data_IF_682533351870
#
_entry.id   IF_682533351870
#
_cell.length_a   1.000
_cell.length_b   1.000
_cell.length_c   1.000
_cell.angle_alpha   90.00
_cell.angle_beta   90.00
_cell.angle_gamma   90.00
#
_symmetry.space_group_name_H-M   'P 1'
#
loop_
_entity.id
_entity.type
_entity.pdbx_description
1 polymer ?
#
# COMPACT_ATOMS: atom_id res chain seq x y z
N UNK A 1 -27.13 -33.15 12.36
CA UNK A 1 -27.30 -32.97 11.33
C UNK A 1 -25.75 -32.03 10.88
N UNK A 2 -26.25 -30.82 10.75
CA UNK A 2 -24.98 -29.80 10.84
C UNK A 2 -23.52 -30.10 10.90
N UNK A 3 -23.34 -30.78 12.09
CA UNK A 3 -21.99 -31.58 12.58
C UNK A 3 -21.45 -32.18 11.90
N UNK A 4 -22.42 -33.63 11.61
CA UNK A 4 -22.09 -34.39 10.38
C UNK A 4 -21.30 -33.80 9.24
N UNK A 5 -22.36 -32.84 9.16
CA UNK A 5 -22.15 -32.16 7.37
C UNK A 5 -20.69 -31.23 7.29
N UNK A 6 -20.36 -30.39 8.72
CA UNK A 6 -19.54 -29.51 8.91
C UNK A 6 -17.73 -30.40 9.03
N UNK A 7 -18.04 -31.59 9.60
CA UNK A 7 -16.51 -32.21 10.17
C UNK A 7 -15.74 -32.94 9.00
N UNK A 8 -16.70 -33.07 7.43
CA UNK A 8 -16.55 -33.28 6.09
C UNK A 8 -15.62 -32.91 5.37
N UNK A 9 -16.43 -31.01 5.39
CA UNK A 9 -15.62 -30.38 4.34
C UNK A 9 -14.22 -29.41 5.44
N UNK A 10 -13.35 -29.89 5.05
CA UNK A 10 -11.91 -29.31 5.03
C UNK A 10 -11.81 -27.83 4.10
N UNK A 11 -13.32 -27.31 3.78
CA UNK A 11 -13.24 -26.02 3.35
C UNK A 11 -14.21 -25.07 4.25
N UNK A 12 -13.92 -24.72 5.13
CA UNK A 12 -14.62 -23.31 6.19
C UNK A 12 -15.60 -22.21 5.02
N UNK A 13 -15.35 -22.45 3.38
CA UNK A 13 -16.24 -21.33 2.52
C UNK A 13 -17.45 -22.95 2.36
N UNK A 14 -17.38 -23.98 2.79
CA UNK A 14 -18.84 -25.08 2.16
C UNK A 14 -19.55 -24.84 3.22
N UNK A 15 -18.75 -24.70 4.86
CA UNK A 15 -18.84 -25.14 5.95
C UNK A 15 -20.41 -23.84 5.84
N UNK A 16 -20.07 -22.53 5.95
CA UNK A 16 -20.77 -21.68 5.90
C UNK A 16 -21.65 -21.57 5.00
N UNK A 17 -21.62 -22.42 3.03
CA UNK A 17 -22.88 -22.16 2.80
C UNK A 17 -23.36 -23.31 3.07
N UNK A 18 -23.70 -24.34 3.69
CA UNK A 18 -24.26 -25.77 3.95
C UNK A 18 -25.09 -24.38 5.23
N UNK A 19 -24.57 -24.06 6.30
CA UNK A 19 -24.94 -23.61 7.21
C UNK A 19 -26.36 -22.58 6.96
N UNK A 20 -26.11 -21.70 5.67
CA UNK A 20 -26.88 -20.34 5.13
C UNK A 20 -27.87 -21.16 4.34
N UNK A 21 -27.77 -22.60 3.60
CA UNK A 21 -29.03 -23.07 3.16
C UNK A 21 -29.84 -23.91 4.12
N UNK A 22 -29.21 -24.72 5.13
CA UNK A 22 -29.59 -24.85 6.40
C UNK A 22 -30.74 -24.18 6.93
N UNK A 23 -30.13 -22.65 7.48
CA UNK A 23 -31.14 -21.21 7.63
C UNK A 23 -32.17 -20.73 6.73
N UNK A 24 -32.10 -21.14 5.30
CA UNK A 24 -32.85 -20.71 4.28
C UNK A 24 -34.12 -21.80 4.21
N UNK A 25 -33.26 -23.08 4.61
CA UNK A 25 -34.51 -24.07 4.17
C UNK A 25 -35.36 -24.61 5.16
N UNK A 26 -34.37 -25.20 6.14
CA UNK A 26 -34.98 -25.87 7.49
C UNK A 26 -35.78 -24.88 8.36
N UNK A 27 -35.32 -24.00 8.88
CA UNK A 27 -35.32 -22.46 9.75
C UNK A 27 -36.59 -21.95 9.66
N UNK A 28 -36.88 -21.83 8.01
CA UNK A 28 -37.66 -21.13 7.77
C UNK A 28 -38.89 -21.02 8.50
N UNK A 29 -39.65 -22.13 8.72
CA UNK A 29 -41.05 -22.58 9.68
C UNK A 29 -40.46 -21.71 10.71
N UNK A 30 -39.57 -22.14 11.52
CA UNK A 30 -39.07 -21.61 13.15
C UNK A 30 -38.85 -20.19 12.82
N UNK A 31 -38.07 -19.51 12.24
CA UNK A 31 -37.92 -18.01 12.20
C UNK A 31 -39.37 -17.55 11.71
N UNK A 32 -40.51 -18.08 11.02
CA UNK A 32 -41.56 -17.36 11.06
C UNK A 32 -42.49 -17.39 12.26
N UNK A 33 -42.29 -18.30 12.80
CA UNK A 33 -42.94 -19.04 14.39
C UNK A 33 -42.31 -17.80 15.13
N UNK A 34 -40.93 -17.79 15.36
CA UNK A 34 -40.45 -16.92 15.85
C UNK A 34 -40.83 -15.65 16.45
N UNK A 35 -40.82 -14.91 14.84
CA UNK A 35 -41.16 -13.54 14.56
C UNK A 35 -42.62 -13.30 14.79
N UNK A 36 -43.36 -14.45 14.89
CA UNK A 36 -44.72 -14.62 15.37
C UNK A 36 -44.60 -14.02 16.76
N UNK A 37 -44.13 -14.80 16.82
CA UNK A 37 -44.22 -14.91 19.05
C UNK A 37 -43.64 -13.24 19.47
N UNK A 38 -42.58 -12.96 18.91
CA UNK A 38 -41.79 -12.00 18.99
C UNK A 38 -42.93 -10.58 18.74
N UNK A 39 -44.06 -10.67 17.68
CA UNK A 39 -44.92 -9.27 17.65
C UNK A 39 -46.05 -9.57 18.48
N UNK A 40 -47.16 -10.72 18.51
CA UNK A 40 -47.99 -11.20 19.73
C UNK A 40 -47.66 -11.28 21.01
N UNK A 41 -46.40 -11.63 21.44
CA UNK A 41 -46.42 -11.97 22.84
C UNK A 41 -45.34 -10.96 23.36
N UNK A 42 -44.69 -9.43 23.04
CA UNK A 42 -43.73 -8.90 23.26
C UNK A 42 -42.54 -9.39 23.25
N UNK A 43 -42.17 -10.59 22.90
CA UNK A 43 -41.04 -11.38 23.13
C UNK A 43 -39.91 -10.64 22.12
N UNK A 44 -38.83 -10.81 22.72
CA UNK A 44 -37.22 -10.21 22.04
C UNK A 44 -36.33 -11.52 21.55
N UNK A 45 -36.87 -12.86 21.41
CA UNK A 45 -35.78 -13.94 21.06
C UNK A 45 -35.33 -14.07 19.98
N UNK A 46 -34.13 -13.49 20.00
CA UNK A 46 -33.54 -14.39 18.44
C UNK A 46 -32.71 -15.27 18.13
N UNK A 47 -33.62 -16.57 17.46
CA UNK A 47 -33.34 -17.76 17.78
C UNK A 47 -31.96 -18.41 16.89
N UNK A 48 -31.56 -17.39 15.66
CA UNK A 48 -30.34 -17.36 15.15
C UNK A 48 -29.08 -16.86 16.18
N UNK A 49 -29.54 -16.06 16.83
CA UNK A 49 -28.51 -15.70 17.44
C UNK A 49 -28.41 -16.54 18.93
N UNK A 50 -29.02 -17.01 19.31
CA UNK A 50 -28.72 -17.49 20.37
C UNK A 50 -28.93 -19.32 20.68
N UNK A 51 -29.35 -19.71 19.50
CA UNK A 51 -29.40 -21.31 19.07
C UNK A 51 -28.91 -22.03 17.89
N UNK A 52 -28.31 -21.03 16.79
CA UNK A 52 -27.96 -21.27 15.37
C UNK A 52 -26.25 -21.32 15.44
N UNK A 53 -25.78 -19.94 15.54
CA UNK A 53 -24.74 -19.02 15.88
C UNK A 53 -24.07 -19.56 17.24
N UNK A 54 -24.35 -20.28 18.47
CA UNK A 54 -23.22 -20.44 19.67
C UNK A 54 -22.77 -21.69 18.96
N UNK A 55 -23.83 -23.02 18.52
CA UNK A 55 -23.47 -24.35 17.81
C UNK A 55 -22.95 -24.09 16.45
N UNK A 56 -22.84 -23.22 15.58
CA UNK A 56 -21.47 -22.94 14.73
C UNK A 56 -20.57 -22.63 14.96
N UNK A 57 -20.38 -21.87 16.17
CA UNK A 57 -19.27 -21.32 16.65
C UNK A 57 -18.22 -22.48 17.12
N UNK A 58 -19.07 -23.36 18.24
CA UNK A 58 -18.37 -24.25 18.56
C UNK A 58 -17.98 -26.15 17.87
N UNK A 59 -18.51 -25.39 16.96
CA UNK A 59 -18.46 -26.76 15.69
C UNK A 59 -17.34 -26.26 14.73
N UNK A 60 -16.63 -24.70 14.87
CA UNK A 60 -16.04 -24.34 13.79
C UNK A 60 -14.84 -24.42 14.59
N UNK A 61 -14.95 -24.22 16.61
CA UNK A 61 -14.03 -24.50 17.01
C UNK A 61 -13.42 -25.90 16.87
N UNK A 62 -13.86 -26.70 17.37
CA UNK A 62 -13.81 -28.19 17.67
C UNK A 62 -13.34 -28.46 16.13
N UNK A 63 -13.79 -28.14 14.94
CA UNK A 63 -13.20 -28.78 13.79
C UNK A 63 -11.75 -28.61 13.43
N UNK A 64 -11.09 -27.06 13.66
CA UNK A 64 -10.41 -26.52 13.72
C UNK A 64 -9.25 -25.76 14.28
N UNK A 65 -8.76 -26.36 14.87
CA UNK A 65 -7.20 -25.71 15.94
C UNK A 65 -6.66 -24.60 15.05
N UNK A 66 -6.72 -24.71 13.75
CA UNK A 66 -5.72 -23.83 12.74
C UNK A 66 -6.87 -22.66 12.17
N UNK A 67 -7.96 -22.77 12.74
CA UNK A 67 -8.92 -21.68 11.77
C UNK A 67 -8.07 -20.39 11.84
N UNK A 68 -8.05 -19.93 13.36
CA UNK A 68 -7.32 -18.71 13.92
C UNK A 68 -5.72 -18.31 13.51
N UNK A 69 -4.74 -19.32 12.88
CA UNK A 69 -3.70 -19.10 12.97
C UNK A 69 -3.25 -18.29 11.47
N UNK A 70 -2.95 -17.01 11.94
CA UNK A 70 -2.31 -15.92 11.19
C UNK A 70 -0.81 -16.31 10.72
N UNK A 71 -0.31 -17.61 10.79
CA UNK A 71 1.40 -17.81 10.22
C UNK A 71 1.41 -17.89 8.83
N UNK A 72 0.14 -18.44 7.87
CA UNK A 72 0.13 -18.08 6.55
C UNK A 72 -1.17 -16.56 5.91
N UNK A 73 -0.86 -15.57 5.88
CA UNK A 73 -1.58 -14.05 6.18
C UNK A 73 -2.34 -14.58 4.74
N UNK A 74 -2.12 -15.34 3.58
CA UNK A 74 -3.00 -15.29 2.42
C UNK A 74 -4.34 -16.01 2.66
N UNK A 75 -4.25 -17.37 3.72
CA UNK A 75 -5.21 -18.16 4.12
C UNK A 75 -5.72 -17.36 5.14
N UNK A 76 -5.14 -17.01 6.04
CA UNK A 76 -5.89 -16.18 7.12
C UNK A 76 -6.75 -15.42 6.39
N UNK A 77 -6.61 -14.36 5.54
CA UNK A 77 -6.97 -13.15 4.56
C UNK A 77 -8.11 -13.82 4.20
N UNK A 78 -8.48 -15.25 3.68
CA UNK A 78 -9.29 -15.90 3.07
C UNK A 78 -10.29 -16.45 3.84
N UNK A 79 -10.25 -17.29 4.67
CA UNK A 79 -10.82 -17.32 5.67
C UNK A 79 -11.65 -16.47 6.53
N UNK A 80 -11.06 -14.84 6.78
CA UNK A 80 -11.86 -14.33 7.45
C UNK A 80 -12.57 -13.36 6.47
N UNK A 81 -12.49 -12.98 4.73
CA UNK A 81 -13.01 -12.59 3.99
C UNK A 81 -14.52 -13.80 3.75
N UNK A 82 -14.32 -14.50 3.85
CA UNK A 82 -15.31 -15.94 4.35
C UNK A 82 -16.33 -15.50 5.44
N UNK A 83 -15.39 -15.76 6.53
CA UNK A 83 -16.34 -15.35 7.87
C UNK A 83 -17.24 -13.87 7.70
N UNK A 84 -16.64 -12.70 7.13
CA UNK A 84 -17.33 -11.71 6.36
C UNK A 84 -18.39 -11.84 6.09
N UNK A 85 -18.20 -12.31 4.48
CA UNK A 85 -19.52 -12.48 3.61
C UNK A 85 -20.47 -13.23 4.61
N UNK A 86 -20.29 -14.53 5.11
CA UNK A 86 -20.77 -14.98 5.97
C UNK A 86 -21.91 -14.32 7.02
N UNK A 87 -21.08 -13.28 7.48
CA UNK A 87 -21.73 -12.14 8.26
C UNK A 87 -22.58 -11.59 7.57
N UNK A 88 -22.59 -11.29 6.49
CA UNK A 88 -23.65 -10.52 5.56
C UNK A 88 -24.79 -11.01 5.08
N UNK A 89 -24.29 -12.49 4.89
CA UNK A 89 -25.32 -13.10 3.90
C UNK A 89 -26.57 -13.67 5.44
N UNK A 90 -26.03 -13.77 6.52
CA UNK A 90 -26.85 -14.11 7.61
C UNK A 90 -27.67 -12.52 8.47
N UNK A 91 -27.14 -11.52 7.90
CA UNK A 91 -27.40 -10.30 8.25
C UNK A 91 -28.64 -9.85 8.08
N UNK A 92 -28.54 -10.00 5.93
CA UNK A 92 -29.26 -9.82 5.22
C UNK A 92 -30.34 -10.90 5.38
N UNK A 93 -30.66 -12.11 5.52
CA UNK A 93 -31.71 -13.38 6.15
C UNK A 93 -32.38 -12.64 7.78
N UNK A 94 -31.78 -11.95 8.54
CA UNK A 94 -32.46 -11.71 9.48
C UNK A 94 -32.86 -10.11 9.48
N UNK A 95 -33.91 -9.92 10.72
CA UNK A 95 -34.52 -8.75 11.14
C UNK A 95 -33.56 -7.71 11.51
N UNK A 96 -33.89 -6.24 11.02
CA UNK A 96 -32.49 -5.44 10.78
C UNK A 96 -32.36 -5.22 12.32
N UNK A 97 -33.32 -5.85 13.42
CA UNK A 97 -32.80 -5.46 15.37
C UNK A 97 -32.28 -6.73 15.28
N UNK A 98 -32.41 -7.89 14.89
CA UNK A 98 -31.57 -8.88 15.39
C UNK A 98 -30.75 -9.00 14.59
N UNK A 99 -30.11 -8.12 13.66
CA UNK A 99 -28.94 -8.64 13.17
C UNK A 99 -27.60 -7.13 14.23
N UNK A 100 -28.29 -6.27 15.10
CA UNK A 100 -27.87 -5.24 15.94
C UNK A 100 -27.38 -6.65 16.82
N UNK A 101 -28.77 -7.34 17.33
CA UNK A 101 -28.35 -8.43 18.52
C UNK A 101 -27.36 -9.33 18.25
N UNK A 102 -27.13 -9.94 17.00
CA UNK A 102 -25.99 -10.98 16.47
C UNK A 102 -24.54 -10.32 17.09
N UNK A 103 -24.28 -8.99 16.37
CA UNK A 103 -22.59 -7.92 16.74
C UNK A 103 -23.39 -7.37 18.28
N UNK A 104 -24.17 -7.86 19.05
CA UNK A 104 -23.42 -7.49 20.41
C UNK A 104 -23.75 -8.70 21.28
N UNK A 105 -24.02 -9.77 20.85
CA UNK A 105 -23.87 -11.29 21.43
C UNK A 105 -22.73 -11.51 21.78
N UNK A 106 -22.24 -12.34 23.10
CA UNK A 106 -21.09 -11.96 23.96
C UNK A 106 -20.61 -13.53 22.94
N UNK A 107 -21.26 -14.64 22.23
CA UNK A 107 -20.74 -15.57 21.65
C UNK A 107 -19.83 -15.02 20.18
N UNK A 108 -20.86 -13.98 19.31
CA UNK A 108 -19.69 -12.80 18.36
C UNK A 108 -18.57 -12.72 18.66
N UNK A 109 -18.38 -11.81 20.09
CA UNK A 109 -17.60 -11.05 20.50
C UNK A 109 -16.06 -11.82 21.24
N UNK A 110 -16.87 -13.11 21.67
CA UNK A 110 -15.76 -13.94 22.09
C UNK A 110 -15.09 -15.04 20.93
N UNK A 111 -16.32 -14.90 20.03
CA UNK A 111 -15.48 -15.61 18.30
C UNK A 111 -14.70 -14.78 17.55
N UNK A 112 -15.13 -13.37 17.49
CA UNK A 112 -14.43 -12.43 16.68
C UNK A 112 -12.92 -11.68 17.99
N UNK A 113 -13.36 -12.19 18.82
CA UNK A 113 -11.73 -11.94 19.66
C UNK A 113 -10.50 -12.69 19.30
N UNK A 114 -10.94 -13.78 18.67
CA UNK A 114 -9.85 -14.73 18.22
C UNK A 114 -9.33 -14.69 17.04
N UNK A 115 -9.90 -13.56 16.36
CA UNK A 115 -8.88 -13.13 15.26
C UNK A 115 -8.40 -12.77 15.62
N UNK A 116 -6.81 -13.02 15.41
CA UNK A 116 -5.45 -12.17 15.61
C UNK A 116 -5.74 -11.18 14.11
N UNK A 117 -6.43 -10.57 14.27
CA UNK A 117 -6.41 -9.07 12.97
C UNK A 117 -4.56 -8.59 13.43
N UNK A 118 -4.22 -8.06 14.59
CA UNK A 118 -2.95 -7.80 15.33
C UNK A 118 -1.86 -8.03 14.33
N UNK A 119 -2.00 -9.67 14.12
CA UNK A 119 -0.38 -10.28 14.08
C UNK A 119 -0.84 -10.53 12.45
N UNK A 120 -2.05 -10.82 12.39
CA UNK A 120 -1.81 -10.46 10.84
C UNK A 120 -1.21 -9.85 10.10
N UNK A 121 -2.03 -7.89 10.07
CA UNK A 121 -1.65 -7.13 10.15
C UNK A 121 0.18 -7.15 10.28
N UNK A 122 0.56 -7.52 11.44
CA UNK A 122 2.13 -7.28 11.82
C UNK A 122 3.06 -8.08 10.99
N UNK A 123 2.80 -9.36 10.47
CA UNK A 123 3.07 -9.98 9.20
C UNK A 123 3.21 -9.61 7.94
N UNK A 124 1.87 -8.34 7.32
CA UNK A 124 1.51 -7.87 5.97
C UNK A 124 2.67 -6.62 6.16
N UNK A 125 2.73 -5.78 7.51
CA UNK A 125 3.54 -5.08 7.35
C UNK A 125 4.78 -4.86 7.17
N UNK A 126 5.49 -6.10 7.88
CA UNK A 126 6.64 -6.63 7.85
C UNK A 126 7.24 -6.91 6.12
N UNK A 127 6.46 -7.75 5.38
CA UNK A 127 6.15 -8.00 3.88
C UNK A 127 6.70 -7.04 3.48
N UNK A 128 5.79 -5.54 3.43
CA UNK A 128 5.35 -4.37 3.01
C UNK A 128 6.52 -3.78 3.38
N UNK A 129 7.26 -3.38 4.61
CA UNK A 129 8.50 -2.73 4.46
C UNK A 129 9.70 -3.67 4.83
N UNK A 130 9.64 -4.70 4.42
CA UNK A 130 11.09 -5.33 4.00
C UNK A 130 11.24 -4.95 2.28
N UNK A 131 9.99 -5.24 1.97
CA UNK A 131 10.38 -4.90 0.43
C UNK A 131 11.39 -3.76 0.31
N UNK A 132 10.80 -2.70 1.09
CA UNK A 132 11.13 -1.25 0.62
C UNK A 132 12.87 -0.76 1.21
N UNK A 133 12.80 -1.72 2.11
CA UNK A 133 14.44 -1.52 3.51
C UNK A 133 15.17 -2.72 2.13
N UNK A 134 15.08 -3.91 2.05
CA UNK A 134 15.96 -4.89 0.69
C UNK A 134 16.04 -3.95 -0.47
N UNK A 135 15.69 -3.02 -0.78
CA UNK A 135 15.73 -1.88 -2.16
C UNK A 135 16.52 -0.96 -1.62
N UNK A 136 16.34 -0.33 -0.87
CA UNK A 136 17.24 0.68 0.05
C UNK A 136 18.47 0.36 -0.24
N UNK A 137 18.51 -0.47 0.91
CA UNK A 137 19.99 -1.39 1.14
C UNK A 137 20.63 -2.01 -0.05
N UNK A 138 20.07 -2.72 -0.45
CA UNK A 138 20.74 -3.88 -1.86
C UNK A 138 20.91 -2.81 -2.78
N UNK A 139 19.88 -2.23 -3.37
CA UNK A 139 20.16 -1.18 -4.74
C UNK A 139 19.46 -0.08 -4.60
N UNK A 140 20.17 0.49 -3.89
CA UNK A 140 19.35 2.44 -3.85
C UNK A 140 19.53 2.93 -5.18
N UNK A 141 20.38 2.64 -5.89
CA UNK A 141 20.35 3.74 -7.04
C UNK A 141 20.09 3.13 -8.54
N UNK A 142 19.40 2.10 -8.28
CA UNK A 142 18.97 0.92 -9.61
C UNK A 142 17.79 2.21 -10.43
N UNK A 143 18.08 2.19 -11.55
CA UNK A 143 17.25 2.37 -12.80
C UNK A 143 16.24 1.34 -13.53
N UNK A 144 15.34 1.69 -13.54
CA UNK A 144 14.28 0.80 -14.54
C UNK A 144 14.81 0.83 -15.73
N UNK A 145 15.38 -0.63 -16.28
CA UNK A 145 15.20 -0.89 -17.61
C UNK A 145 14.27 -0.78 -18.40
N UNK A 146 12.76 -1.11 -17.56
CA UNK A 146 11.84 -1.47 -18.89
C UNK A 146 11.39 0.27 -18.92
N UNK A 147 10.97 0.18 -20.49
CA UNK A 147 10.97 1.49 -21.08
C UNK A 147 9.72 1.95 -20.98
N UNK A 148 8.16 0.90 -20.45
CA UNK A 148 6.89 0.75 -19.92
C UNK A 148 6.36 1.23 -18.71
N UNK A 149 7.65 0.84 -17.58
CA UNK A 149 7.53 1.27 -16.59
C UNK A 149 6.92 2.83 -16.03
N UNK A 150 6.38 3.13 -15.07
CA UNK A 150 5.33 4.31 -15.09
C UNK A 150 6.82 4.72 -14.59
N UNK A 151 7.39 4.54 -13.78
CA UNK A 151 8.76 5.17 -13.14
C UNK A 151 10.51 4.60 -13.89
N UNK A 152 10.99 5.88 -13.35
CA UNK A 152 12.51 5.53 -13.81
C UNK A 152 13.03 4.85 -13.25
N UNK A 153 12.81 4.84 -12.04
CA UNK A 153 13.67 4.73 -10.65
C UNK A 153 13.04 3.49 -9.70
N UNK A 154 13.79 2.30 -9.59
CA UNK A 154 13.10 1.05 -9.05
C UNK A 154 13.10 0.95 -8.17
N UNK A 155 13.43 2.37 -6.99
CA UNK A 155 13.07 2.96 -5.70
C UNK A 155 11.16 3.86 -5.34
N UNK A 156 11.12 4.50 -6.97
CA UNK A 156 10.13 4.85 -6.84
C UNK A 156 8.78 3.58 -6.77
N UNK A 157 9.26 2.88 -8.15
CA UNK A 157 8.02 1.90 -8.09
C UNK A 157 7.87 0.67 -7.27
N UNK A 158 9.38 0.91 -6.25
CA UNK A 158 8.76 -0.12 -5.04
C UNK A 158 8.12 0.25 -4.40
N UNK A 159 8.20 1.59 -4.42
CA UNK A 159 7.71 2.31 -2.84
C UNK A 159 5.78 2.60 -3.79
N UNK A 160 5.57 2.93 -4.82
CA UNK A 160 4.45 2.81 -5.18
C UNK A 160 3.72 1.30 -5.09
N UNK A 161 4.27 0.35 -5.72
CA UNK A 161 3.64 -1.22 -5.31
C UNK A 161 3.57 -1.76 -4.18
N UNK A 162 4.30 -0.93 -3.22
CA UNK A 162 4.17 -1.05 -1.74
C UNK A 162 2.92 -0.68 -1.31
N UNK A 163 2.65 0.42 -1.51
CA UNK A 163 1.21 1.92 -1.24
C UNK A 163 -0.03 0.78 -1.93
N UNK A 164 -0.05 0.29 -3.37
CA UNK A 164 -1.06 -0.30 -4.03
C UNK A 164 -1.56 -1.79 -3.39
N UNK A 165 0.18 -3.02 -3.25
CA UNK A 165 -0.24 -3.76 -2.40
C UNK A 165 -1.07 -3.57 -0.66
N UNK A 166 -0.65 -2.57 -0.28
CA UNK A 166 -1.46 -2.27 1.21
C UNK A 166 -3.11 -2.18 1.19
N UNK A 167 -3.39 -2.17 -0.51
CA UNK A 167 -5.17 -1.92 -0.89
C UNK A 167 -5.67 -2.73 -1.66
N UNK A 168 -5.06 -3.71 -2.13
CA UNK A 168 -5.28 -4.87 -2.94
C UNK A 168 -6.50 -5.87 -2.22
N UNK A 169 -7.18 -6.28 -3.09
CA UNK A 169 -8.40 -6.89 -2.50
C UNK A 169 -7.97 -8.06 -1.60
N UNK A 170 -6.77 -8.55 -1.36
CA UNK A 170 -6.61 -10.36 -1.00
C UNK A 170 -5.51 -9.61 -0.03
N UNK A 171 -5.65 -8.33 0.42
CA UNK A 171 -4.36 -7.85 1.52
C UNK A 171 -5.65 -7.28 2.29
N UNK A 172 -6.14 -6.03 1.70
CA UNK A 172 -6.96 -5.43 2.34
C UNK A 172 -7.90 -6.09 3.63
N UNK A 173 -8.31 -5.53 4.55
CA UNK A 173 -9.41 -6.06 5.68
C UNK A 173 -9.99 -4.43 6.17
N UNK A 174 -11.23 -4.22 5.90
CA UNK A 174 -11.65 -3.08 6.25
C UNK A 174 -11.79 -3.12 8.18
N UNK A 175 -11.58 -4.02 8.87
CA UNK A 175 -11.31 -3.12 9.80
C UNK A 175 -9.67 -2.89 10.53
N UNK A 176 -8.83 -2.98 9.22
CA UNK A 176 -7.72 -2.48 9.82
C UNK A 176 -7.25 -1.66 8.69
N UNK A 177 -8.59 -0.60 7.70
CA UNK A 177 -8.27 0.27 7.21
C UNK A 177 -7.58 1.67 7.60
N UNK A 178 -7.18 1.63 8.95
CA UNK A 178 -6.38 2.77 9.65
C UNK A 178 -4.96 2.47 10.07
N UNK A 179 -5.17 1.06 9.62
CA UNK A 179 -3.52 0.68 9.91
C UNK A 179 -3.10 0.88 8.32
N UNK A 180 -3.46 0.45 7.53
CA UNK A 180 -3.10 0.07 5.96
C UNK A 180 -2.92 1.79 5.84
N UNK A 181 -4.24 2.22 6.09
CA UNK A 181 -4.01 3.72 5.88
C UNK A 181 -2.30 4.65 6.86
N UNK A 182 -2.47 4.67 7.59
CA UNK A 182 -1.36 4.53 8.64
C UNK A 182 0.30 3.99 7.58
N UNK A 183 0.02 2.55 7.62
CA UNK A 183 1.31 2.32 6.11
C UNK A 183 1.31 2.66 5.17
N UNK A 184 0.56 3.62 4.66
CA UNK A 184 0.62 4.08 3.19
C UNK A 184 1.30 5.51 3.68
N UNK A 185 1.42 6.08 4.86
CA UNK A 185 1.44 7.11 4.87
C UNK A 185 3.11 7.15 5.55
N UNK A 186 3.62 5.85 6.43
CA UNK A 186 4.42 5.67 6.71
C UNK A 186 5.81 5.31 5.27
N UNK A 187 5.26 4.79 3.78
CA UNK A 187 5.48 4.75 2.87
C UNK A 187 6.12 5.62 2.32
N UNK A 188 5.45 6.44 2.38
CA UNK A 188 5.37 8.32 1.78
C UNK A 188 6.62 8.61 2.39
N UNK A 189 6.48 9.11 3.82
CA UNK A 189 7.59 9.24 4.98
C UNK A 189 8.71 8.75 4.57
N UNK A 190 8.57 7.87 4.28
CA UNK A 190 10.47 7.04 4.26
C UNK A 190 11.11 7.36 3.46
N UNK A 191 10.03 7.57 1.95
CA UNK A 191 10.62 7.87 0.58
C UNK A 191 11.11 9.16 0.53
N UNK A 192 10.68 10.38 1.90
CA UNK A 192 11.01 11.41 1.96
C UNK A 192 12.22 11.47 2.93
N UNK A 193 12.32 10.93 3.96
CA UNK A 193 13.98 10.46 4.89
C UNK A 193 14.84 9.86 3.68
N UNK A 194 14.12 8.62 2.78
CA UNK A 194 15.64 8.37 2.07
C UNK A 194 15.98 9.17 1.09
N UNK A 195 15.10 10.09 0.66
CA UNK A 195 15.73 11.54 -0.38
C UNK A 195 16.70 12.38 0.50
N UNK A 196 16.33 12.64 1.42
CA UNK A 196 16.79 13.37 2.40
C UNK A 196 18.04 13.24 2.75
N UNK A 197 18.49 11.62 2.75
CA UNK A 197 19.55 11.41 3.11
C UNK A 197 20.53 11.48 2.12
N UNK A 198 20.66 11.71 0.94
CA UNK A 198 21.57 12.03 0.22
C UNK A 198 22.85 13.27 -0.28
N UNK A 199 23.68 13.12 -0.65
CA UNK A 199 24.93 14.00 -0.64
C UNK A 199 25.78 14.34 -1.82
N UNK A 200 26.25 15.20 -2.19
CA UNK A 200 26.64 15.63 -3.54
C UNK A 200 27.47 13.99 -4.43
N UNK A 201 27.94 13.70 -3.47
CA UNK A 201 29.16 12.93 -3.46
C UNK A 201 28.86 11.31 -3.98
N UNK A 202 27.37 10.93 -3.78
CA UNK A 202 26.59 9.79 -3.44
C UNK A 202 25.90 9.23 -4.93
N UNK A 203 25.79 9.98 -5.20
CA UNK A 203 24.43 9.93 -6.26
C UNK A 203 24.68 10.18 -7.89
N UNK A 204 24.78 9.67 -8.79
CA UNK A 204 24.98 10.03 -10.10
C UNK A 204 23.83 10.98 -10.56
N UNK A 205 24.29 11.97 -11.40
CA UNK A 205 23.46 13.15 -11.80
C UNK A 205 22.32 12.61 -12.60
N UNK A 206 22.40 11.51 -13.90
CA UNK A 206 21.46 11.14 -14.10
C UNK A 206 20.01 10.05 -13.43
N UNK A 207 20.47 9.65 -12.23
CA UNK A 207 19.85 8.64 -11.26
C UNK A 207 18.72 10.02 -10.81
N UNK A 208 20.00 11.53 -10.31
CA UNK A 208 19.04 12.74 -9.41
C UNK A 208 18.04 12.71 -10.25
N UNK A 209 17.94 13.19 -12.07
CA UNK A 209 17.23 13.72 -12.53
C UNK A 209 15.91 12.97 -12.94
N UNK A 210 16.00 11.81 -13.16
CA UNK A 210 15.13 10.83 -13.13
C UNK A 210 14.31 10.71 -11.83
N UNK A 211 14.53 10.93 -10.82
CA UNK A 211 14.57 10.44 -9.66
C UNK A 211 12.94 12.04 -9.19
N UNK A 212 13.55 12.98 -9.52
CA UNK A 212 13.16 14.15 -9.72
C UNK A 212 11.76 14.17 -10.64
N UNK A 213 12.21 13.50 -11.93
CA UNK A 213 10.89 13.31 -12.87
C UNK A 213 9.85 12.08 -11.74
N UNK A 214 10.37 11.33 -11.30
CA UNK A 214 9.70 10.28 -10.90
C UNK A 214 8.47 11.03 -9.44
N UNK A 215 9.36 11.70 -8.97
CA UNK A 215 8.40 12.75 -7.78
C UNK A 215 7.41 12.69 -8.15
N UNK A 216 6.88 13.68 -9.07
CA UNK A 216 6.38 14.27 -9.92
C UNK A 216 5.26 13.50 -10.05
N UNK A 217 5.51 11.72 -10.61
CA UNK A 217 4.66 11.01 -11.36
C UNK A 217 4.10 10.03 -10.10
N UNK A 218 4.65 9.94 -9.50
CA UNK A 218 4.39 9.46 -7.97
C UNK A 218 3.68 9.80 -7.11
N UNK A 219 3.29 11.46 -6.97
CA UNK A 219 2.71 12.55 -5.96
C UNK A 219 1.43 12.27 -6.99
N UNK A 220 1.20 12.00 -8.24
CA UNK A 220 -0.15 12.31 -9.07
C UNK A 220 -0.74 10.37 -9.11
N UNK A 221 0.07 9.61 -9.13
CA UNK A 221 -0.26 8.45 -8.93
C UNK A 221 -0.81 7.85 -7.56
N UNK A 222 -0.35 8.38 -6.21
CA UNK A 222 -0.71 7.55 -5.46
C UNK A 222 -2.02 8.64 -4.75
N UNK A 223 -1.96 9.68 -5.74
CA UNK A 223 -3.53 10.53 -5.83
C UNK A 223 -4.23 10.11 -6.62
N UNK A 224 -4.23 9.14 -7.51
CA UNK A 224 -5.40 8.52 -8.37
C UNK A 224 -5.77 7.19 -7.14
N UNK A 225 -4.82 6.69 -7.01
CA UNK A 225 -4.98 5.46 -6.36
C UNK A 225 -5.72 5.69 -4.99
N UNK A 226 -5.62 6.82 -4.21
CA UNK A 226 -6.32 7.08 -3.10
C UNK A 226 -8.10 7.67 -3.50
N UNK A 227 -7.78 8.50 -4.95
CA UNK A 227 -9.41 8.98 -5.02
C UNK A 227 -10.16 7.43 -5.09
N UNK A 228 -9.25 6.57 -6.53
CA UNK A 228 -9.80 5.80 -7.03
C UNK A 228 -10.24 4.25 -5.93
N UNK A 229 -9.32 3.73 -5.83
CA UNK A 229 -9.53 2.16 -4.92
C UNK A 229 -9.60 2.74 -3.44
N UNK A 230 -9.08 4.03 -2.63
CA UNK A 230 -9.27 3.95 -1.56
C UNK A 230 -10.31 4.92 -1.00
N UNK A 231 -10.78 5.80 -1.70
CA UNK A 231 -12.28 6.56 -1.40
C UNK A 231 -13.21 5.61 -2.35
N UNK A 232 -13.12 5.64 -3.28
CA UNK A 232 -14.19 4.95 -4.59
C UNK A 232 -14.78 3.52 -4.28
N UNK A 233 -13.60 2.92 -3.66
CA UNK A 233 -14.19 1.18 -3.59
C UNK A 233 -13.98 0.71 -2.01
N UNK A 234 -12.80 0.98 -1.28
CA UNK A 234 -12.48 0.52 0.47
C UNK A 234 -12.94 1.11 1.16
N UNK A 235 -13.08 2.41 1.05
CA UNK A 235 -13.97 3.14 2.58
C UNK A 235 -15.32 3.64 1.85
N UNK A 236 -15.55 3.36 0.59
CA UNK A 236 -16.57 4.26 0.19
C UNK A 236 -18.61 3.40 1.28
N UNK A 237 -18.13 2.63 1.88
CA UNK A 237 -18.90 2.12 2.87
C UNK A 237 -18.87 3.12 4.17
N UNK A 238 -17.87 3.32 4.63
CA UNK A 238 -17.03 4.46 6.17
C UNK A 238 -17.68 6.02 5.71
N UNK A 239 -17.24 6.18 4.45
CA UNK A 239 -17.61 7.56 3.58
C UNK A 239 -19.07 8.44 3.96
N UNK A 240 -19.95 7.04 3.47
CA UNK A 240 -21.43 7.08 3.56
C UNK A 240 -21.80 7.62 4.54
N UNK A 241 -21.01 6.84 5.87
CA UNK A 241 -21.41 7.48 7.80
C UNK A 241 -20.94 8.37 7.68
N UNK A 242 -20.05 9.14 7.27
CA UNK A 242 -19.27 10.62 8.14
C UNK A 242 -18.64 11.38 6.73
N UNK A 243 -19.27 12.28 5.91
CA UNK A 243 -18.30 11.90 4.95
C UNK A 243 -17.31 13.34 5.67
N UNK A 244 -17.15 14.19 6.64
CA UNK A 244 -16.08 14.54 7.15
C UNK A 244 -14.96 14.13 7.08
N UNK A 245 -14.63 13.00 7.06
CA UNK A 245 -13.62 11.89 7.28
C UNK A 245 -12.67 11.81 5.77
N UNK A 246 -13.66 11.89 4.98
CA UNK A 246 -13.25 12.19 3.15
C UNK A 246 -12.36 13.51 3.50
N UNK A 247 -12.45 14.62 3.79
CA UNK A 247 -11.70 15.71 4.19
C UNK A 247 -10.61 15.64 4.49
N UNK A 248 -10.44 14.94 5.79
CA UNK A 248 -9.61 15.17 6.95
C UNK A 248 -8.43 14.54 6.44
N UNK A 249 -8.84 13.01 5.77
CA UNK A 249 -7.97 11.87 5.07
C UNK A 249 -6.90 12.40 3.80
N UNK A 250 -7.75 13.12 2.96
CA UNK A 250 -7.63 14.34 2.06
C UNK A 250 -6.20 15.11 2.05
N UNK A 251 -6.51 15.80 3.25
CA UNK A 251 -5.97 17.27 3.29
C UNK A 251 -4.54 16.28 3.88
N UNK A 252 -4.77 15.38 5.06
CA UNK A 252 -3.36 14.51 5.41
C UNK A 252 -2.48 13.97 4.17
N UNK A 253 -3.31 13.30 3.40
CA UNK A 253 -2.47 13.19 2.04
C UNK A 253 -1.78 13.95 1.30
N UNK A 254 -2.09 15.43 1.33
CA UNK A 254 -1.63 16.45 0.25
C UNK A 254 -1.14 17.07 1.27
N UNK A 255 -0.75 17.12 2.63
CA UNK A 255 0.23 17.63 3.29
C UNK A 255 1.49 16.88 3.29
N UNK A 256 1.48 15.77 3.62
CA UNK A 256 2.60 14.61 2.98
C UNK A 256 2.92 14.67 1.77
N UNK A 257 2.16 14.68 0.69
CA UNK A 257 3.06 14.92 -0.64
C UNK A 257 3.46 15.90 -1.18
N UNK A 258 2.78 17.58 -0.23
CA UNK A 258 3.63 18.71 -0.39
C UNK A 258 4.79 18.60 0.48
N UNK A 259 4.95 18.08 1.55
CA UNK A 259 6.06 17.98 2.20
C UNK A 259 7.45 17.34 1.50
N UNK A 260 6.80 16.00 0.67
CA UNK A 260 7.65 15.40 -0.06
C UNK A 260 8.27 15.86 -1.63
N UNK A 261 7.42 16.58 -2.01
CA UNK A 261 7.40 17.33 -3.49
C UNK A 261 8.06 18.71 -3.16
N UNK A 262 7.91 19.58 -2.28
CA UNK A 262 8.41 20.88 -1.92
C UNK A 262 9.86 20.54 -1.71
N UNK A 263 10.23 20.13 -0.71
CA UNK A 263 11.62 19.91 -0.10
C UNK A 263 12.18 19.38 -1.15
N UNK A 264 12.07 17.83 -0.83
CA UNK A 264 12.67 16.72 -2.13
C UNK A 264 13.41 17.36 -3.09
N UNK A 265 12.07 17.82 -4.08
CA UNK A 265 12.44 18.41 -5.34
C UNK A 265 13.62 19.61 -5.19
N UNK A 266 13.44 20.61 -4.35
CA UNK A 266 14.49 21.48 -3.73
C UNK A 266 16.03 20.87 -4.05
N UNK A 267 15.50 19.70 -2.74
CA UNK A 267 17.22 19.67 -2.94
C UNK A 267 17.69 18.91 -3.55
N UNK A 268 16.52 18.03 -4.69
CA UNK A 268 17.41 16.83 -5.41
C UNK A 268 17.90 18.12 -6.59
N UNK A 269 17.17 19.52 -7.28
CA UNK A 269 17.65 20.00 -8.11
C UNK A 269 19.06 20.73 -7.66
N UNK A 270 19.02 21.55 -6.21
CA UNK A 270 20.29 22.05 -5.70
C UNK A 270 21.51 20.59 -5.73
N UNK A 271 21.36 19.49 -5.62
CA UNK A 271 22.16 18.58 -5.67
C UNK A 271 22.80 18.36 -7.43
N UNK A 272 22.08 17.91 -8.05
CA UNK A 272 22.11 18.52 -9.37
C UNK A 272 22.91 19.28 -9.96
N UNK A 273 22.03 20.74 -9.98
CA UNK A 273 23.29 21.74 -10.01
C UNK A 273 24.53 21.65 -9.70
N UNK A 274 24.66 21.60 -7.93
CA UNK A 274 26.03 21.28 -7.65
C UNK A 274 26.66 20.55 -8.62
N UNK A 275 26.31 19.46 -8.64
CA UNK A 275 27.18 18.11 -9.65
C UNK A 275 27.64 18.66 -11.02
N UNK A 276 26.71 19.49 -11.42
CA UNK A 276 26.63 19.79 -12.58
C UNK A 276 27.92 21.28 -12.77
N UNK A 277 27.80 22.39 -11.75
CA UNK A 277 28.81 23.07 -11.16
C UNK A 277 30.36 22.60 -11.30
N UNK A 278 30.49 21.45 -9.98
CA UNK A 278 31.59 20.74 -10.20
C UNK A 278 32.36 19.90 -11.25
N UNK A 279 31.70 19.21 -11.65
CA UNK A 279 31.71 18.70 -13.52
C UNK A 279 31.99 19.46 -14.19
N UNK A 280 31.90 21.26 -14.10
CA UNK A 280 32.06 22.49 -15.48
C UNK A 280 33.49 22.66 -15.17
N UNK A 281 33.45 22.72 -13.36
CA UNK A 281 34.60 23.49 -13.20
C UNK A 281 36.23 22.79 -13.26
N UNK A 282 35.59 21.65 -12.88
CA UNK A 282 37.24 20.41 -13.24
C UNK A 282 37.44 20.47 -14.68
N UNK A 283 36.49 20.45 -15.81
CA UNK A 283 36.52 20.67 -16.73
C UNK A 283 37.44 22.20 -17.16
N UNK A 284 37.33 23.10 -16.58
CA UNK A 284 37.28 24.06 -17.04
C UNK A 284 38.71 24.57 -16.22
N UNK A 285 39.30 23.82 -15.46
CA UNK A 285 40.44 23.79 -14.68
C UNK A 285 41.40 22.95 -15.82
N UNK A 286 40.84 22.42 -16.05
CA UNK A 286 41.60 21.07 -17.61
C UNK A 286 42.30 21.71 -18.97
N UNK A 287 40.96 22.55 -18.98
CA UNK A 287 41.51 23.34 -19.88
C UNK A 287 42.62 24.71 -20.41
N UNK A 288 42.46 25.10 -18.52
CA UNK A 288 43.17 26.44 -18.35
C UNK A 288 44.42 25.25 -18.30
N UNK A 289 44.90 24.79 -18.09
CA UNK A 289 46.32 23.76 -17.90
C UNK A 289 46.73 23.30 -19.61
N UNK A 290 45.78 23.20 -20.68
CA UNK A 290 45.93 23.16 -22.31
C UNK A 290 47.13 24.01 -22.76
N UNK A 291 47.16 25.20 -22.53
CA UNK A 291 48.34 25.94 -22.71
C UNK A 291 49.79 25.74 -22.11
N UNK A 292 49.56 25.16 -21.03
CA UNK A 292 51.11 24.60 -20.33
C UNK A 292 51.33 23.56 -20.74
N UNK A 293 50.38 22.75 -20.92
CA UNK A 293 50.94 21.17 -21.52
C UNK A 293 51.25 21.43 -23.10
N UNK A 294 50.91 21.88 -23.74
CA UNK A 294 51.28 22.88 -25.09
C UNK A 294 52.65 23.41 -24.87
N UNK A 295 52.83 23.75 -24.17
CA UNK A 295 54.16 24.77 -24.21
C UNK A 295 55.23 23.37 -23.85
N UNK A 296 54.56 22.52 -23.13
CA UNK A 296 55.80 21.51 -22.53
C UNK A 296 56.22 20.35 -24.24
N UNK A 297 55.41 20.56 -25.31
CA UNK A 297 55.71 19.59 -26.06
C UNK A 297 56.34 19.83 -27.48
N UNK A 298 56.96 21.06 -27.15
CA UNK A 298 58.07 21.51 -28.41
C UNK A 298 57.57 21.82 -29.49
N UNK A 299 56.41 21.46 -30.03
CA UNK A 299 55.99 21.97 -30.83
C UNK A 299 56.07 23.48 -31.42
N UNK A 300 57.58 23.68 -32.14
CA UNK A 300 57.46 25.22 -32.36
C UNK A 300 55.83 25.51 -33.57
N UNK A 301 55.89 26.54 -33.14
CA UNK A 301 54.65 27.40 -34.13
C UNK A 301 55.85 27.80 -35.12
N UNK A 302 55.37 27.44 -36.11
CA UNK A 302 56.07 27.36 -37.75
C UNK A 302 55.30 28.68 -38.36
N UNK A 303 55.59 30.03 -37.88
CA UNK A 303 54.90 31.76 -38.15
C UNK A 303 56.39 31.37 -38.78
N UNK A 304 56.01 31.52 -40.53
CA UNK A 304 57.25 31.87 -41.67
C UNK A 304 56.09 33.39 -41.97
N UNK A 305 57.29 34.56 -41.00
CA UNK A 305 56.84 35.61 -41.71
C UNK A 305 58.04 35.78 -43.21
N UNK A 306 57.53 35.83 -43.83
CA UNK A 306 58.74 35.69 -44.89
C UNK A 306 59.26 37.53 -45.23
N UNK A 307 60.26 37.87 -44.71
CA UNK A 307 60.63 38.96 -44.80
C UNK A 307 61.42 39.22 -46.19
N UNK A 308 60.88 39.82 -47.16
CA UNK A 308 61.63 40.06 -48.21
C UNK A 308 61.94 41.29 -49.12
N UNK A 309 63.10 42.17 -48.47
CA UNK A 309 62.74 43.58 -49.01
C UNK A 309 62.82 43.59 -50.46
N UNK A 310 63.05 44.56 -51.11
CA UNK A 310 63.77 45.12 -51.91
C UNK A 310 62.75 46.14 -52.63
N UNK A 311 62.72 47.34 -53.53
CA UNK A 311 63.66 48.26 -53.62
C UNK A 311 62.78 49.30 -53.76
N UNK A 312 63.76 50.75 -53.53
CA UNK A 312 63.50 51.90 -53.87
C UNK A 312 62.69 52.18 -55.76
N UNK A 313 62.33 52.83 -55.88
CA UNK A 313 62.73 54.73 -56.54
C UNK A 313 63.22 54.26 -58.20
N UNK A 314 62.46 54.91 -58.98
CA UNK A 314 62.28 56.42 -59.06
C UNK A 314 60.54 56.53 -59.17
#
# INVERSE_FOLDING_TARGET
>A
MVRNALIQSTDISLAFEKTLDFIRTECKAMLYVVERINRECGSHFDFVVNSIFPELTQCLEESSNSLFFSGDPDIFHQRYTHWLIFLEQIQSILSKSSGQNLKKSKVYQEFSSRWDLVIYFQIRFQEISNSIESRIVNQPFALNEDKSSLFKTMIASTIFQSIDRCWQTNIFLEPLSQRFWKLTLQCIVRFHIWIESFNTKTVDTKFILNLYADLQTFTQEVKNVFLKVILGQRLASIILLSPNITVDLTNILDQTLLSLTDKCRTDLKNLAIGQLIERCNETLHSIQEIPRMYRKTNREVSLTIDNRQVKKTP
#
